data_IF_753714042933
#
_entry.id   IF_753714042933
#
_cell.length_a   1.000
_cell.length_b   1.000
_cell.length_c   1.000
_cell.angle_alpha   90.00
_cell.angle_beta   90.00
_cell.angle_gamma   90.00
#
_symmetry.space_group_name_H-M   'P 1'
#
loop_
_entity.id
_entity.type
_entity.pdbx_description
1 polymer ?
#
# COMPACT_ATOMS: atom_id res chain seq x y z
N UNK A 1 -6.22 31.20 35.99
CA UNK A 1 -5.45 29.99 35.76
C UNK A 1 -3.72 30.02 35.51
N UNK A 2 -2.96 30.81 36.10
CA UNK A 2 -1.49 30.58 36.39
C UNK A 2 -1.38 30.33 38.17
N UNK A 3 -2.58 30.70 38.27
CA UNK A 3 -2.17 30.55 39.61
C UNK A 3 -2.70 28.86 40.15
N UNK A 4 -3.04 28.33 39.61
CA UNK A 4 -4.21 26.54 39.31
C UNK A 4 -3.11 25.96 38.68
N UNK A 5 -1.60 26.13 38.09
CA UNK A 5 -1.24 25.17 37.36
C UNK A 5 -0.98 25.67 35.98
N UNK A 6 -1.74 26.43 35.54
CA UNK A 6 -2.07 26.76 33.92
C UNK A 6 -1.03 27.87 33.39
N UNK A 7 -0.03 27.74 33.12
CA UNK A 7 0.74 29.84 32.82
C UNK A 7 0.79 29.59 31.20
N UNK A 8 1.87 30.18 31.12
CA UNK A 8 2.17 30.26 29.16
C UNK A 8 2.68 28.85 28.76
N UNK A 9 3.30 28.15 29.99
CA UNK A 9 4.25 27.01 29.43
C UNK A 9 3.46 25.53 28.57
N UNK A 10 2.42 26.20 29.93
CA UNK A 10 1.25 25.05 29.50
C UNK A 10 0.39 25.29 28.46
N UNK A 11 0.07 26.59 28.00
CA UNK A 11 -0.74 27.21 27.02
C UNK A 11 -0.24 26.25 25.97
N UNK A 12 1.49 27.00 25.38
CA UNK A 12 2.57 26.27 24.85
C UNK A 12 2.62 24.90 24.09
N UNK A 13 2.67 24.04 25.40
CA UNK A 13 2.81 22.26 25.47
C UNK A 13 1.74 22.03 24.90
N UNK A 14 0.34 22.75 25.07
CA UNK A 14 -0.64 22.23 24.90
C UNK A 14 -1.14 22.47 22.94
N UNK A 15 -0.46 23.38 22.31
CA UNK A 15 -0.34 24.09 21.16
C UNK A 15 0.61 22.91 20.37
N UNK A 16 1.96 22.70 21.24
CA UNK A 16 2.96 21.64 20.71
C UNK A 16 2.10 20.09 20.47
N UNK A 17 1.56 19.91 21.36
CA UNK A 17 0.68 18.98 21.37
C UNK A 17 -0.32 18.57 19.88
N UNK A 18 -1.09 19.47 20.18
CA UNK A 18 -2.01 19.92 19.01
C UNK A 18 -1.69 19.80 17.27
N UNK A 19 -0.14 20.47 17.34
CA UNK A 19 0.22 20.54 15.68
C UNK A 19 1.16 19.27 15.55
N UNK A 20 1.29 18.82 16.70
CA UNK A 20 1.70 17.20 16.31
C UNK A 20 0.58 16.07 15.77
N UNK A 21 -0.72 16.14 16.52
CA UNK A 21 -1.86 15.20 16.26
C UNK A 21 -2.11 15.75 15.09
N UNK A 22 -2.32 16.93 14.64
CA UNK A 22 -2.65 17.44 13.00
C UNK A 22 -1.63 16.91 11.85
N UNK A 23 0.01 17.01 12.73
CA UNK A 23 0.66 16.36 11.73
C UNK A 23 0.19 14.93 11.14
N UNK A 24 0.40 13.89 12.47
CA UNK A 24 -0.07 12.60 12.39
C UNK A 24 -1.32 12.36 11.58
N UNK A 25 -2.09 13.20 11.33
CA UNK A 25 -3.45 12.74 10.89
C UNK A 25 -3.35 13.04 9.65
N UNK A 26 -2.79 14.19 9.05
CA UNK A 26 -2.14 14.46 8.14
C UNK A 26 -1.25 13.24 6.98
N UNK A 27 -0.47 13.25 7.75
CA UNK A 27 0.78 11.70 7.44
C UNK A 27 -0.13 10.83 7.34
N UNK A 28 -1.17 10.36 8.32
CA UNK A 28 -2.02 8.93 8.03
C UNK A 28 -2.90 9.13 6.91
N UNK A 29 -3.15 10.20 6.12
CA UNK A 29 -4.13 10.35 5.17
C UNK A 29 -3.59 10.20 4.04
N UNK A 30 -2.08 10.53 4.09
CA UNK A 30 -1.57 10.66 2.88
C UNK A 30 -0.92 9.12 2.38
N UNK A 31 -0.26 8.64 3.65
CA UNK A 31 0.19 7.31 3.48
C UNK A 31 -1.09 6.11 2.94
N UNK A 32 -2.46 6.70 3.57
CA UNK A 32 -3.62 5.69 2.90
C UNK A 32 -3.63 5.78 1.49
N UNK A 33 -3.62 7.22 1.16
CA UNK A 33 -3.78 7.47 -0.49
C UNK A 33 -2.74 6.82 -1.00
N UNK A 34 -1.30 7.07 -0.57
CA UNK A 34 0.03 6.18 -1.45
C UNK A 34 -0.16 4.62 -1.43
N UNK A 35 -0.62 3.93 -0.45
CA UNK A 35 -0.79 3.10 -0.64
C UNK A 35 -1.95 2.16 -1.66
N UNK A 36 -3.20 2.80 -0.79
CA UNK A 36 -4.31 3.18 -2.11
C UNK A 36 -4.01 2.86 -4.09
N UNK A 37 -3.11 4.12 -4.30
CA UNK A 37 -2.62 4.25 -5.28
C UNK A 37 -1.20 3.05 -5.79
N UNK A 38 -0.52 2.84 -4.97
CA UNK A 38 0.40 1.93 -5.12
C UNK A 38 -0.15 0.37 -5.36
N UNK A 39 -1.72 0.30 -4.58
CA UNK A 39 -2.27 -1.18 -4.92
C UNK A 39 -2.74 -0.95 -6.41
N UNK A 40 -3.17 -0.12 -6.59
CA UNK A 40 -4.04 -0.08 -7.65
C UNK A 40 -3.07 -0.38 -9.19
N UNK A 41 -1.86 0.41 -8.69
CA UNK A 41 -0.71 0.15 -9.66
C UNK A 41 -0.43 -0.78 -10.22
N UNK A 42 -0.01 -1.56 -8.83
CA UNK A 42 0.10 -3.34 -8.49
C UNK A 42 -0.84 -4.34 -8.98
N UNK A 43 -1.60 -4.30 -9.14
CA UNK A 43 -2.73 -4.65 -9.53
C UNK A 43 -3.47 -4.76 -11.07
N UNK A 44 -3.30 -3.49 -11.48
CA UNK A 44 -3.57 -3.15 -13.20
C UNK A 44 -2.45 -4.44 -14.23
N UNK A 45 -1.28 -3.60 -13.47
CA UNK A 45 0.15 -4.19 -13.75
C UNK A 45 0.33 -5.82 -13.48
N UNK A 46 -0.24 -6.21 -12.59
CA UNK A 46 -0.27 -7.74 -12.53
C UNK A 46 -1.56 -8.22 -13.63
N UNK A 47 -2.80 -7.98 -13.96
CA UNK A 47 -3.69 -7.92 -14.14
C UNK A 47 -3.02 -8.38 -16.23
N UNK A 48 -2.29 -7.11 -16.46
CA UNK A 48 -1.99 -7.23 -17.79
C UNK A 48 -0.52 -8.15 -17.85
N UNK A 49 0.12 -8.46 -16.98
CA UNK A 49 0.83 -9.42 -17.16
C UNK A 49 0.46 -10.70 -17.13
N UNK A 50 -0.12 -11.21 -16.38
CA UNK A 50 -1.04 -12.54 -16.51
C UNK A 50 -2.29 -12.91 -17.47
N UNK A 51 -2.77 -11.77 -17.90
CA UNK A 51 -3.53 -12.30 -19.27
C UNK A 51 -2.59 -12.07 -20.58
N UNK A 52 -1.65 -11.20 -20.83
CA UNK A 52 -0.69 -11.95 -21.37
C UNK A 52 -0.03 -13.26 -21.54
N UNK A 53 0.59 -13.59 -20.51
CA UNK A 53 0.94 -14.97 -19.81
C UNK A 53 -0.10 -15.69 -20.24
N UNK A 54 -1.42 -15.71 -20.28
CA UNK A 54 -2.30 -16.03 -20.39
C UNK A 54 -2.87 -16.77 -21.92
N UNK A 55 -2.71 -16.02 -22.76
CA UNK A 55 -3.10 -15.91 -24.17
C UNK A 55 -1.71 -16.84 -24.39
N UNK A 56 -0.49 -16.07 -24.24
CA UNK A 56 1.07 -17.07 -24.91
C UNK A 56 0.94 -18.89 -24.16
N UNK A 57 0.80 -18.69 -23.35
CA UNK A 57 0.46 -20.05 -22.87
C UNK A 57 -0.28 -20.77 -23.88
N UNK A 58 -1.64 -20.55 -24.27
CA UNK A 58 -2.20 -20.75 -25.07
C UNK A 58 -1.82 -21.06 -26.25
N UNK A 59 -1.15 -20.07 -26.99
CA UNK A 59 -0.39 -20.67 -28.39
C UNK A 59 0.98 -21.73 -28.05
N UNK A 60 1.75 -21.11 -26.95
CA UNK A 60 2.75 -22.18 -26.56
C UNK A 60 1.81 -23.86 -26.64
N UNK A 61 0.79 -24.41 -25.81
CA UNK A 61 0.62 -25.60 -25.70
C UNK A 61 -0.20 -25.65 -27.09
N UNK A 62 -0.67 -25.47 -27.78
CA UNK A 62 -0.96 -25.69 -29.44
C UNK A 62 -0.07 -26.36 -30.01
N UNK A 63 1.15 -25.10 -30.04
CA UNK A 63 2.54 -25.43 -30.91
C UNK A 63 3.25 -26.58 -30.20
N UNK A 64 3.20 -26.84 -28.87
CA UNK A 64 4.28 -27.87 -28.28
C UNK A 64 3.14 -29.40 -27.75
N UNK A 65 1.77 -29.12 -28.74
CA UNK A 65 0.77 -30.03 -27.83
C UNK A 65 1.12 -31.44 -28.23
N UNK A 66 2.07 -31.85 -28.82
CA UNK A 66 2.47 -33.61 -29.10
C UNK A 66 3.80 -33.90 -28.44
N UNK A 67 4.62 -32.69 -28.16
CA UNK A 67 5.83 -32.63 -26.93
C UNK A 67 5.71 -32.94 -25.33
N UNK A 68 5.62 -33.34 -25.12
CA UNK A 68 5.18 -33.74 -23.61
C UNK A 68 6.20 -32.98 -22.82
N UNK A 69 7.75 -33.06 -23.34
CA UNK A 69 8.47 -32.88 -22.73
C UNK A 69 8.97 -31.63 -22.86
N UNK A 70 8.78 -30.79 -23.84
CA UNK A 70 8.99 -29.53 -23.83
C UNK A 70 7.63 -28.59 -22.63
N UNK A 71 6.34 -29.00 -23.22
CA UNK A 71 5.31 -29.25 -22.37
C UNK A 71 5.55 -28.78 -20.73
N UNK A 72 6.53 -29.73 -20.09
CA UNK A 72 6.89 -29.92 -19.06
C UNK A 72 8.01 -29.05 -19.05
N UNK A 73 9.07 -28.33 -19.48
CA UNK A 73 10.07 -27.94 -19.14
C UNK A 73 9.63 -26.52 -19.20
N UNK A 74 8.18 -26.04 -20.16
CA UNK A 74 7.79 -24.87 -19.87
C UNK A 74 6.47 -24.71 -18.80
N UNK A 75 6.88 -25.57 -18.37
CA UNK A 75 5.58 -25.49 -17.11
C UNK A 75 3.89 -25.31 -17.55
N UNK A 76 3.96 -26.12 -18.96
CA UNK A 76 2.33 -25.66 -19.74
C UNK A 76 1.52 -27.40 -19.47
N UNK A 77 1.90 -28.18 -18.89
CA UNK A 77 1.37 -29.42 -18.33
C UNK A 77 0.17 -29.44 -17.27
N UNK A 78 0.56 -28.39 -15.69
CA UNK A 78 -0.28 -28.50 -14.90
C UNK A 78 -1.33 -27.05 -15.09
N UNK A 79 -1.64 -27.11 -13.60
CA UNK A 79 -2.50 -26.00 -13.81
C UNK A 79 -1.93 -24.50 -13.05
N UNK A 80 -2.55 -23.10 -13.57
CA UNK A 80 -1.89 -22.16 -12.87
C UNK A 80 -1.85 -22.06 -11.46
N UNK A 81 -1.38 -22.07 -10.63
CA UNK A 81 -1.20 -21.25 -9.26
C UNK A 81 -1.94 -20.38 -9.24
N UNK A 82 -2.84 -19.77 -7.74
CA UNK A 82 -4.00 -19.26 -7.35
C UNK A 82 -3.07 -18.00 -6.61
N UNK A 83 -2.31 -18.76 -6.23
CA UNK A 83 -1.49 -17.48 -5.65
C UNK A 83 -0.55 -16.72 -6.72
N UNK A 84 -0.35 -15.39 -5.93
CA UNK A 84 0.62 -14.24 -6.65
C UNK A 84 1.84 -15.11 -6.97
N UNK A 85 2.60 -15.60 -6.04
CA UNK A 85 3.78 -16.46 -5.92
C UNK A 85 4.16 -16.76 -7.15
N UNK A 86 3.29 -18.39 -6.89
CA UNK A 86 3.49 -19.60 -8.04
C UNK A 86 2.85 -18.42 -9.43
N UNK A 87 2.31 -17.59 -9.88
CA UNK A 87 1.86 -17.37 -10.73
C UNK A 87 3.01 -16.33 -11.55
N UNK A 88 4.01 -15.98 -10.43
CA UNK A 88 5.03 -15.37 -11.48
C UNK A 88 6.07 -15.84 -11.17
N UNK A 89 6.24 -16.92 -10.77
CA UNK A 89 7.41 -18.03 -10.65
C UNK A 89 7.46 -18.68 -12.03
N UNK A 90 5.55 -19.35 -12.64
CA UNK A 90 5.84 -19.90 -13.61
C UNK A 90 5.67 -18.66 -14.95
N UNK A 91 5.53 -17.57 -14.75
CA UNK A 91 5.62 -16.73 -15.81
C UNK A 91 7.29 -16.83 -15.97
N UNK A 92 7.78 -16.37 -15.06
CA UNK A 92 9.82 -16.03 -15.39
C UNK A 92 9.92 -17.41 -15.54
N UNK A 93 9.46 -18.55 -15.56
CA UNK A 93 10.21 -19.47 -16.11
C UNK A 93 10.18 -19.57 -17.32
N UNK A 94 8.61 -19.61 -17.77
CA UNK A 94 8.62 -19.48 -19.37
C UNK A 94 9.06 -18.24 -20.07
N UNK A 95 8.81 -17.03 -20.15
CA UNK A 95 9.65 -16.30 -20.81
C UNK A 95 11.44 -16.20 -20.76
N UNK A 96 11.47 -16.44 -18.97
CA UNK A 96 13.64 -16.67 -19.59
C UNK A 96 13.78 -17.85 -20.32
N UNK A 97 12.83 -19.43 -20.25
CA UNK A 97 13.36 -20.46 -20.61
C UNK A 97 13.16 -19.99 -22.53
N UNK A 98 12.05 -19.22 -23.03
CA UNK A 98 12.11 -18.59 -24.45
C UNK A 98 12.93 -17.82 -25.03
N UNK A 99 13.88 -16.98 -23.82
CA UNK A 99 14.75 -16.28 -24.34
C UNK A 99 16.28 -17.07 -24.13
N UNK A 100 16.29 -17.84 -23.73
CA UNK A 100 17.37 -19.03 -23.56
C UNK A 100 17.28 -20.47 -24.52
N UNK A 101 16.32 -20.32 -25.20
CA UNK A 101 15.67 -21.31 -26.25
C UNK A 101 15.10 -20.71 -27.39
N UNK A 102 16.39 -20.16 -28.31
CA UNK A 102 15.95 -19.76 -29.46
C UNK A 102 15.00 -21.01 -30.30
N UNK A 103 15.23 -22.26 -30.20
CA UNK A 103 14.41 -23.03 -30.67
C UNK A 103 12.82 -23.37 -30.76
N UNK A 104 13.03 -22.59 -29.04
CA UNK A 104 11.10 -22.65 -28.89
C UNK A 104 10.50 -21.29 -29.10
N UNK A 105 11.31 -20.01 -29.77
CA UNK A 105 11.34 -18.96 -29.21
C UNK A 105 10.58 -19.04 -31.16
N UNK A 106 11.40 -19.38 -32.14
CA UNK A 106 11.14 -19.33 -33.35
C UNK A 106 10.33 -20.71 -34.07
N UNK A 107 9.98 -21.48 -33.19
CA UNK A 107 8.27 -22.13 -33.11
C UNK A 107 7.13 -21.48 -32.73
N UNK A 108 7.19 -20.25 -32.10
CA UNK A 108 5.93 -19.75 -31.29
C UNK A 108 6.26 -18.40 -32.43
N UNK A 109 7.26 -18.11 -32.60
CA UNK A 109 7.35 -16.52 -33.79
C UNK A 109 5.89 -16.64 -34.69
N UNK A 110 5.35 -17.58 -35.64
CA UNK A 110 4.59 -17.36 -36.25
C UNK A 110 2.95 -16.66 -35.53
N UNK A 111 3.08 -17.15 -34.29
CA UNK A 111 1.92 -16.70 -33.24
C UNK A 111 2.40 -15.53 -32.62
N UNK A 112 2.84 -14.50 -33.06
CA UNK A 112 3.21 -13.66 -32.39
C UNK A 112 3.91 -13.67 -31.00
N UNK A 113 4.67 -14.46 -30.44
CA UNK A 113 5.17 -14.46 -30.05
C UNK A 113 7.12 -14.49 -30.27
N UNK A 114 7.50 -12.95 -30.75
CA UNK A 114 8.61 -13.34 -30.97
C UNK A 114 9.71 -12.63 -29.60
N UNK A 115 11.32 -12.24 -30.23
CA UNK A 115 12.18 -11.56 -29.40
C UNK A 115 11.51 -10.19 -28.63
N UNK A 116 10.77 -9.54 -29.42
CA UNK A 116 10.68 -8.31 -29.03
C UNK A 116 9.68 -8.36 -28.06
N UNK A 117 8.45 -9.82 -28.05
CA UNK A 117 7.65 -10.07 -27.29
C UNK A 117 7.65 -10.47 -25.79
N UNK A 118 9.25 -11.43 -26.21
CA UNK A 118 9.58 -11.90 -24.90
C UNK A 118 10.23 -10.75 -24.20
N UNK A 119 10.71 -10.18 -24.67
CA UNK A 119 11.99 -9.19 -23.67
C UNK A 119 10.85 -7.39 -23.13
N UNK A 120 9.41 -7.54 -24.03
CA UNK A 120 8.41 -6.75 -23.50
C UNK A 120 8.14 -7.45 -22.19
N UNK A 121 7.25 -8.79 -22.54
CA UNK A 121 7.28 -9.30 -21.02
C UNK A 121 8.10 -9.66 -20.02
N UNK A 122 9.45 -9.63 -20.01
CA UNK A 122 10.42 -9.51 -19.14
C UNK A 122 10.28 -8.40 -18.46
N UNK A 123 10.40 -6.84 -19.49
CA UNK A 123 10.04 -5.71 -18.85
C UNK A 123 8.81 -5.41 -17.94
N UNK A 124 7.81 -6.63 -18.36
CA UNK A 124 6.49 -6.05 -17.63
C UNK A 124 6.76 -7.13 -16.31
N UNK A 125 7.14 -8.00 -16.43
CA UNK A 125 7.44 -8.81 -15.18
C UNK A 125 8.42 -7.96 -13.71
N UNK A 126 9.23 -7.15 -14.45
CA UNK A 126 10.04 -6.33 -13.30
C UNK A 126 9.45 -5.10 -13.02
N UNK A 127 8.71 -4.31 -14.10
CA UNK A 127 7.77 -3.36 -13.62
C UNK A 127 6.53 -3.77 -12.55
N UNK A 128 6.25 -5.65 -12.67
CA UNK A 128 5.01 -5.37 -11.73
C UNK A 128 5.55 -6.04 -10.21
N UNK A 129 7.07 -6.72 -10.10
CA UNK A 129 7.66 -6.54 -9.09
C UNK A 129 7.90 -6.15 -8.48
N UNK A 130 8.66 -4.44 -9.36
CA UNK A 130 9.04 -3.22 -8.18
C UNK A 130 7.60 -2.45 -7.97
N UNK A 131 6.11 -2.80 -8.38
CA UNK A 131 5.14 -2.21 -7.97
C UNK A 131 4.49 -2.75 -6.90
N UNK A 132 5.03 -4.37 -6.92
CA UNK A 132 4.44 -4.77 -5.76
C UNK A 132 5.74 -4.01 -4.55
N UNK A 133 6.54 -4.57 -4.29
CA UNK A 133 7.46 -4.30 -3.53
C UNK A 133 7.07 -2.51 -2.76
N UNK A 134 6.90 -1.70 -3.65
CA UNK A 134 6.32 -0.10 -3.51
C UNK A 134 5.27 -0.32 -2.89
N UNK A 135 4.02 -1.38 -3.47
CA UNK A 135 2.55 -1.30 -2.92
C UNK A 135 3.05 -1.52 -1.04
N UNK A 136 3.95 -2.90 -1.14
CA UNK A 136 3.81 -3.30 0.28
C UNK A 136 4.64 -2.45 1.18
N UNK A 137 6.05 -2.25 0.61
CA UNK A 137 6.13 -0.22 1.26
C UNK A 137 4.94 0.52 1.84
N UNK A 138 4.18 1.01 1.44
CA UNK A 138 3.69 1.95 1.35
C UNK A 138 1.98 1.48 1.99
N UNK A 139 2.01 0.47 1.86
CA UNK A 139 1.34 -0.47 3.31
C UNK A 139 1.56 -0.42 4.31
N UNK A 140 2.78 -0.86 4.94
CA UNK A 140 3.10 -1.07 5.39
C UNK A 140 3.29 0.43 6.72
N UNK A 141 4.46 1.90 5.69
CA UNK A 141 3.56 2.68 6.06
C UNK A 141 2.22 3.11 6.52
N UNK A 142 1.81 2.97 5.86
CA UNK A 142 0.11 3.17 6.17
C UNK A 142 -0.24 2.30 7.56
N UNK A 143 0.02 1.18 7.37
CA UNK A 143 -0.25 0.62 8.83
C UNK A 143 0.24 1.26 10.05
N UNK A 144 1.68 1.48 10.15
CA UNK A 144 2.40 2.07 11.11
C UNK A 144 1.49 3.49 11.09
N UNK A 145 1.50 4.24 10.48
CA UNK A 145 0.85 5.39 10.89
C UNK A 145 -0.45 5.61 11.42
N UNK A 146 -1.84 4.46 11.26
CA UNK A 146 -2.88 4.28 12.48
C UNK A 146 -2.50 4.48 14.10
N UNK A 147 -1.50 3.43 14.54
CA UNK A 147 -1.13 4.02 15.71
C UNK A 147 -0.73 5.08 16.27
N UNK A 148 0.18 5.48 15.09
CA UNK A 148 0.86 6.97 15.60
C UNK A 148 -0.08 7.79 15.78
N UNK A 149 -0.68 8.41 14.76
CA UNK A 149 -2.19 9.07 15.04
C UNK A 149 -2.83 8.93 16.20
N UNK A 150 -3.24 7.51 16.37
CA UNK A 150 -4.46 7.30 17.63
C UNK A 150 -3.35 7.54 18.96
N UNK A 151 -2.17 7.46 18.92
CA UNK A 151 -0.90 7.97 20.24
C UNK A 151 -1.04 9.21 20.41
N UNK A 152 -1.25 10.44 19.35
CA UNK A 152 -1.13 11.97 19.03
C UNK A 152 -2.10 11.94 19.44
N UNK A 153 -3.73 11.26 19.28
CA UNK A 153 -4.47 11.80 19.54
C UNK A 153 -5.15 11.87 21.19
N UNK A 154 -4.74 10.32 21.82
CA UNK A 154 -5.18 10.02 22.85
C UNK A 154 -4.32 10.79 23.81
N UNK A 155 -3.20 11.44 23.53
CA UNK A 155 -1.79 12.46 24.06
C UNK A 155 -3.02 13.95 24.16
N UNK A 156 -3.61 14.13 22.86
CA UNK A 156 -4.21 15.58 22.83
C UNK A 156 -5.42 15.18 24.14
N UNK A 157 -6.28 14.30 23.93
CA UNK A 157 -7.33 14.20 24.41
C UNK A 157 -7.20 14.33 25.80
N UNK A 158 -6.10 13.77 26.55
CA UNK A 158 -5.93 13.56 28.14
C UNK A 158 -5.54 15.02 28.13
N UNK A 159 -4.66 15.78 27.93
CA UNK A 159 -4.12 17.16 27.94
C UNK A 159 -5.43 17.82 27.85
N UNK A 160 -6.09 18.07 26.80
CA UNK A 160 -6.72 19.08 27.00
C UNK A 160 -7.88 18.73 28.05
N UNK A 161 -8.28 17.00 28.63
CA UNK A 161 -8.93 17.22 29.40
C UNK A 161 -8.45 17.68 30.98
N UNK A 162 -7.35 17.69 30.81
CA UNK A 162 -6.52 17.98 32.11
C UNK A 162 -6.12 19.63 32.27
N UNK A 163 -6.37 20.45 31.19
CA UNK A 163 -7.20 22.01 31.00
C UNK A 163 -8.22 22.13 30.96
N UNK A 164 -9.33 21.43 30.60
CA UNK A 164 -10.80 21.71 31.09
C UNK A 164 -11.26 21.36 32.38
N UNK A 165 -10.35 20.76 33.46
CA UNK A 165 -10.89 20.63 34.78
C UNK A 165 -10.04 21.37 35.64
N UNK A 166 -8.63 22.37 35.01
CA UNK A 166 -8.37 23.06 35.62
C UNK A 166 -8.92 24.57 35.51
N UNK A 167 -9.57 24.77 34.32
CA UNK A 167 -10.69 25.92 33.58
C UNK A 167 -11.72 25.55 34.83
N UNK A 168 -12.16 24.61 34.94
CA UNK A 168 -13.60 24.45 35.56
C UNK A 168 -13.50 24.89 36.97
N UNK A 169 -12.18 24.53 37.17
CA UNK A 169 -11.77 24.79 38.90
C UNK A 169 -11.56 26.89 38.97
N UNK A 170 -10.33 26.66 37.94
CA UNK A 170 -10.43 28.31 38.35
C UNK A 170 -11.92 29.54 37.43
N UNK A 171 -12.53 28.94 37.05
CA UNK A 171 -13.64 30.07 36.51
C UNK A 171 -15.27 29.02 37.70
N UNK A 172 -14.45 28.85 38.70
CA UNK A 172 -15.61 28.41 39.22
C UNK A 172 -16.87 29.47 39.79
N UNK A 173 -16.15 30.63 40.15
CA UNK A 173 -16.85 32.21 40.00
C UNK A 173 -17.20 32.29 38.94
N UNK A 174 -16.87 32.12 37.91
CA UNK A 174 -17.38 32.79 36.77
C UNK A 174 -17.52 31.94 35.49
N UNK A 175 -18.63 30.68 36.20
CA UNK A 175 -18.65 29.79 34.68
C UNK A 175 -19.39 30.33 33.52
N UNK A 176 -19.85 31.44 33.23
CA UNK A 176 -19.83 31.47 31.76
C UNK A 176 -18.60 31.55 31.00
N UNK A 177 -17.89 32.15 31.33
CA UNK A 177 -16.27 31.95 30.93
C UNK A 177 -15.82 30.62 30.22
N UNK A 178 -16.67 29.83 30.60
CA UNK A 178 -16.10 27.95 30.13
C UNK A 178 -16.72 27.97 28.85
N UNK A 179 -17.87 28.53 28.82
CA UNK A 179 -18.42 28.64 27.24
C UNK A 179 -17.08 29.58 26.30
N UNK A 180 -16.80 30.12 26.14
CA UNK A 180 -15.43 30.73 25.33
C UNK A 180 -14.65 29.45 25.13
N UNK A 181 -14.28 28.19 25.98
CA UNK A 181 -13.64 27.17 26.02
C UNK A 181 -14.21 26.18 25.32
N UNK A 182 -15.41 26.50 24.43
CA UNK A 182 -16.53 25.17 23.87
C UNK A 182 -17.15 24.62 24.70
N UNK A 183 -17.14 24.33 26.21
CA UNK A 183 -17.42 23.40 27.46
C UNK A 183 -19.01 24.59 27.35
N UNK A 184 -20.54 23.55 26.62
CA UNK A 184 -21.46 24.19 27.02
C UNK A 184 -22.21 23.98 28.70
N UNK A 185 -22.63 24.84 29.05
CA UNK A 185 -23.25 24.77 30.41
C UNK A 185 -24.72 24.68 30.12
N UNK A 186 -24.95 23.56 30.84
CA UNK A 186 -26.74 23.51 30.91
C UNK A 186 -26.95 24.76 32.02
N UNK A 187 -27.90 25.84 31.47
CA UNK A 187 -28.83 26.91 31.75
C UNK A 187 -29.83 25.71 33.05
#
# INVERSE_FOLDING_TARGET
>A
MAVHGYGEEQVAGLSATRDNARAEYHKNEREGQESLASRATFEDSAEKLFEMYGDDRKKAKRVFREEPEILAILELDGRIPTSYAGRIDIVKLFYRTLSEKQEYLDRLTPLMITAEHVTAANSLIDATEKAREAYFREKGESEASTPAKNAAFRKLDKEMGDMYTIATIALKDTPQLLEALGKKIKS
#
